data_IF_253080611490
#
_entry.id   IF_253080611490
#
_cell.length_a   1.000
_cell.length_b   1.000
_cell.length_c   1.000
_cell.angle_alpha   90.00
_cell.angle_beta   90.00
_cell.angle_gamma   90.00
#
_symmetry.space_group_name_H-M   'P 1'
#
loop_
_entity.id
_entity.type
_entity.pdbx_description
1 polymer ?
#
# COMPACT_ATOMS: atom_id res chain seq x y z
N UNK A 1 -0.16 4.17 14.97
CA UNK A 1 -0.66 3.69 13.93
C UNK A 1 -1.39 2.80 13.52
N UNK A 2 -2.75 1.81 13.64
CA UNK A 2 -2.91 0.73 13.30
C UNK A 2 -3.08 0.42 11.57
N UNK A 3 -2.78 -0.73 11.17
CA UNK A 3 -2.52 -0.98 9.63
C UNK A 3 -2.71 -2.07 9.21
N UNK A 4 -4.02 -2.47 8.39
CA UNK A 4 -3.94 -3.63 7.52
C UNK A 4 -3.08 -4.00 6.19
N UNK A 5 -2.40 -4.27 5.70
CA UNK A 5 -1.93 -4.29 4.28
C UNK A 5 -2.35 -5.80 3.84
N UNK A 6 -3.08 -5.04 3.05
CA UNK A 6 -3.90 -6.78 1.84
C UNK A 6 -3.50 -6.86 0.65
N UNK A 7 -2.90 -7.97 0.36
CA UNK A 7 -2.95 -8.17 -1.58
C UNK A 7 -4.67 -7.38 -1.72
N UNK A 8 -4.32 -6.75 -3.33
CA UNK A 8 -5.64 -6.38 -3.82
C UNK A 8 -6.72 -7.56 -4.55
N UNK A 9 -6.32 -8.83 -4.92
CA UNK A 9 -6.49 -9.90 -5.13
C UNK A 9 -7.53 -10.88 -4.41
N UNK A 10 -7.04 -10.84 -2.48
CA UNK A 10 -7.45 -11.20 -1.53
C UNK A 10 -8.57 -10.49 -1.10
N UNK A 11 -8.29 -9.90 -1.25
CA UNK A 11 -9.66 -8.32 -0.92
C UNK A 11 -11.21 -8.79 -1.49
N UNK A 12 -10.28 -8.69 -3.47
CA UNK A 12 -11.45 -9.04 -4.59
C UNK A 12 -11.79 -10.25 -4.05
N UNK A 13 -11.28 -11.08 -3.59
CA UNK A 13 -11.73 -12.43 -2.99
C UNK A 13 -12.71 -12.67 -2.02
N UNK A 14 -12.30 -11.57 -0.83
CA UNK A 14 -13.38 -11.57 0.28
C UNK A 14 -15.10 -11.26 0.15
N UNK A 15 -14.68 -9.85 -0.75
CA UNK A 15 -15.92 -9.14 -1.75
C UNK A 15 -16.41 -10.31 -2.30
N UNK A 16 -16.17 -10.91 -3.14
CA UNK A 16 -16.84 -11.99 -3.98
C UNK A 16 -17.56 -12.95 -3.01
N UNK A 17 -17.00 -13.28 -2.01
CA UNK A 17 -17.55 -14.11 -0.86
C UNK A 17 -18.37 -13.68 -0.45
N UNK A 18 -18.53 -12.25 0.27
CA UNK A 18 -19.36 -12.31 1.02
C UNK A 18 -21.17 -11.74 0.14
N UNK A 19 -20.79 -11.46 -1.11
CA UNK A 19 -21.85 -11.41 -2.37
C UNK A 19 -22.66 -13.03 -2.57
N UNK A 20 -21.69 -13.60 -2.47
CA UNK A 20 -22.35 -15.23 -3.09
C UNK A 20 -22.65 -15.51 -1.72
N UNK A 21 -21.78 -15.67 -0.59
CA UNK A 21 -22.51 -16.28 1.14
C UNK A 21 -22.62 -15.21 1.98
N UNK A 22 -23.75 -14.05 1.61
CA UNK A 22 -24.25 -13.41 3.07
C UNK A 22 -24.04 -13.72 4.40
N UNK A 23 -23.72 -13.20 5.15
CA UNK A 23 -23.45 -13.37 6.30
C UNK A 23 -22.20 -14.41 6.87
N UNK A 24 -21.39 -15.40 5.81
CA UNK A 24 -20.44 -16.29 6.59
C UNK A 24 -19.30 -15.55 6.34
N UNK A 25 -18.46 -15.89 7.56
CA UNK A 25 -17.01 -15.52 8.26
C UNK A 25 -15.40 -16.09 7.18
N UNK A 26 -15.28 -15.38 6.74
CA UNK A 26 -13.81 -15.62 6.54
C UNK A 26 -12.69 -15.34 7.72
N UNK A 27 -11.47 -16.65 7.77
CA UNK A 27 -10.66 -16.61 8.53
C UNK A 27 -9.18 -15.91 7.35
N UNK A 28 -8.70 -14.76 7.93
CA UNK A 28 -8.14 -13.88 7.53
C UNK A 28 -6.31 -14.15 8.21
N UNK A 29 -5.23 -15.40 7.98
CA UNK A 29 -4.05 -15.39 8.63
C UNK A 29 -2.91 -14.11 8.32
N UNK A 30 -2.94 -13.44 9.26
CA UNK A 30 -2.07 -12.50 9.33
C UNK A 30 -0.72 -12.63 9.88
N UNK A 31 0.32 -12.37 9.36
CA UNK A 31 1.41 -11.70 9.69
C UNK A 31 1.88 -10.30 10.75
N UNK A 32 2.30 -10.26 11.64
CA UNK A 32 2.07 -8.94 12.46
C UNK A 32 3.84 -7.86 12.20
N UNK A 33 3.94 -7.26 11.88
CA UNK A 33 4.88 -6.49 12.32
C UNK A 33 4.66 -5.39 13.04
N UNK A 34 5.57 -4.81 13.88
CA UNK A 34 5.37 -3.75 14.79
C UNK A 34 6.68 -2.48 14.52
N UNK A 35 6.55 -1.60 14.40
CA UNK A 35 7.58 -0.42 14.60
C UNK A 35 7.37 0.86 15.45
N UNK A 36 7.90 1.84 15.43
CA UNK A 36 7.98 2.72 16.73
C UNK A 36 6.55 3.51 16.35
N UNK A 37 6.21 3.65 14.94
CA UNK A 37 5.27 4.50 14.61
C UNK A 37 3.60 3.59 14.42
N UNK A 38 3.96 2.58 13.80
CA UNK A 38 2.64 1.60 13.49
C UNK A 38 3.06 0.54 13.74
N UNK A 39 1.59 -0.05 14.00
CA UNK A 39 1.28 -2.24 14.36
C UNK A 39 0.70 -1.90 12.31
N UNK A 40 1.11 -3.53 12.31
CA UNK A 40 0.99 -3.67 11.19
C UNK A 40 0.58 -5.13 10.78
N UNK A 41 -0.69 -5.23 10.13
CA UNK A 41 -1.40 -6.77 10.22
C UNK A 41 -1.03 -7.05 8.79
N UNK A 42 -0.56 -7.97 8.09
CA UNK A 42 -0.55 -8.76 6.62
C UNK A 42 -0.98 -9.51 6.86
N UNK A 43 -1.75 -9.49 5.74
CA UNK A 43 -3.05 -10.64 5.38
C UNK A 43 -2.27 -11.62 4.43
N UNK A 44 -2.60 -12.83 4.26
CA UNK A 44 -1.98 -13.51 3.46
C UNK A 44 -2.93 -14.55 2.83
N UNK A 45 -4.37 -14.44 3.00
CA UNK A 45 -5.05 -15.20 2.34
C UNK A 45 -6.49 -15.26 2.81
N UNK A 46 -7.81 -15.27 2.53
CA UNK A 46 -8.79 -15.70 2.86
C UNK A 46 -9.63 -16.84 2.59
N UNK A 47 -10.03 -17.42 3.66
CA UNK A 47 -10.32 -19.02 4.02
C UNK A 47 -11.65 -19.26 4.64
N UNK A 48 -13.19 -19.72 3.84
CA UNK A 48 -14.26 -19.99 4.73
C UNK A 48 -14.05 -20.82 5.56
N UNK A 49 -15.01 -20.25 6.85
CA UNK A 49 -14.96 -21.03 8.03
C UNK A 49 -15.79 -21.74 7.75
N UNK A 50 -15.74 -23.32 8.50
CA UNK A 50 -14.96 -23.92 9.99
C UNK A 50 -13.50 -24.19 8.96
N UNK A 51 -12.41 -23.16 9.19
CA UNK A 51 -11.36 -23.69 8.73
C UNK A 51 -10.02 -23.57 10.43
N UNK A 52 -9.25 -24.40 10.21
CA UNK A 52 -8.47 -24.55 11.04
C UNK A 52 -7.86 -23.24 11.41
N UNK A 53 -7.64 -22.72 12.57
CA UNK A 53 -7.13 -21.40 13.23
C UNK A 53 -6.12 -21.47 14.01
N UNK A 54 -4.86 -22.45 13.08
CA UNK A 54 -3.55 -22.53 13.77
C UNK A 54 -2.71 -21.14 13.90
N UNK A 55 -2.68 -20.28 13.14
CA UNK A 55 -2.41 -19.10 12.93
C UNK A 55 -2.92 -17.86 13.27
N UNK A 56 -2.78 -16.94 13.98
CA UNK A 56 -2.78 -15.54 14.37
C UNK A 56 -3.41 -15.29 12.72
N UNK A 57 -4.68 -14.24 12.93
CA UNK A 57 -5.77 -13.60 11.97
C UNK A 57 -6.81 -12.97 12.65
N UNK A 58 -6.92 -12.20 11.16
CA UNK A 58 -8.73 -11.57 11.43
C UNK A 58 -9.55 -12.47 11.06
N UNK A 59 -11.08 -12.02 11.51
CA UNK A 59 -12.02 -12.67 11.20
C UNK A 59 -12.67 -11.37 9.83
N UNK A 60 -13.13 -11.96 9.09
CA UNK A 60 -13.27 -10.73 7.53
C UNK A 60 -14.94 -11.24 7.46
N UNK A 61 -15.64 -10.43 6.57
CA UNK A 61 -17.32 -10.67 6.49
C UNK A 61 -17.83 -9.81 6.09
N UNK A 62 -18.91 -9.72 5.32
CA UNK A 62 -19.49 -8.39 4.11
C UNK A 62 -20.63 -8.13 5.33
N UNK A 63 -20.86 -7.03 5.73
CA UNK A 63 -22.20 -6.27 6.25
C UNK A 63 -22.63 -5.33 5.66
N UNK A 64 -24.19 -5.33 5.90
CA UNK A 64 -24.92 -4.16 5.29
C UNK A 64 -25.42 -3.04 5.81
N UNK A 65 -25.26 -3.27 7.60
CA UNK A 65 -25.22 -2.43 8.63
C UNK A 65 -23.90 -2.39 9.13
N UNK A 66 -23.62 -1.15 10.01
CA UNK A 66 -22.54 -0.63 10.62
C UNK A 66 -22.69 -1.09 11.87
N UNK A 67 -23.77 -1.19 12.66
CA UNK A 67 -24.09 -1.35 14.15
C UNK A 67 -24.58 -3.13 14.09
N UNK A 68 -24.42 -3.58 13.37
CA UNK A 68 -24.63 -5.04 13.33
C UNK A 68 -23.33 -5.33 14.21
N UNK A 69 -22.26 -4.99 14.10
CA UNK A 69 -21.14 -5.79 14.91
C UNK A 69 -20.23 -4.55 15.09
N UNK A 70 -20.06 -3.31 14.63
CA UNK A 70 -19.35 -2.33 15.15
C UNK A 70 -18.70 -2.22 16.48
N UNK A 71 -19.05 -3.10 17.45
CA UNK A 71 -19.24 -2.56 18.91
C UNK A 71 -18.62 -4.25 19.66
N UNK A 72 -18.32 -5.16 18.87
CA UNK A 72 -18.51 -6.49 19.18
C UNK A 72 -16.67 -6.86 19.76
N UNK A 73 -16.48 -7.35 20.88
CA UNK A 73 -15.17 -8.05 21.50
C UNK A 73 -14.64 -8.32 20.56
N UNK A 74 -13.08 -8.40 20.20
CA UNK A 74 -12.55 -9.44 19.60
C UNK A 74 -12.39 -10.58 20.07
N UNK A 75 -12.85 -11.68 19.73
CA UNK A 75 -12.72 -13.10 20.41
C UNK A 75 -11.38 -13.53 20.68
N UNK A 76 -11.13 -14.17 21.57
CA UNK A 76 -9.42 -14.49 22.28
C UNK A 76 -8.80 -15.14 21.28
N UNK A 77 -9.37 -16.12 20.45
CA UNK A 77 -8.41 -16.76 19.22
C UNK A 77 -8.66 -15.46 18.01
N UNK A 78 -8.81 -14.21 17.90
CA UNK A 78 -8.78 -13.63 16.76
C UNK A 78 -8.07 -12.39 17.31
N UNK A 79 -7.20 -11.49 16.34
CA UNK A 79 -6.48 -10.41 16.85
C UNK A 79 -7.17 -9.54 16.56
N UNK A 80 -8.21 -9.48 15.83
CA UNK A 80 -9.04 -8.78 15.41
C UNK A 80 -10.19 -8.80 14.14
N UNK A 81 -11.03 -8.26 13.75
CA UNK A 81 -11.90 -8.34 12.76
C UNK A 81 -12.00 -7.30 11.64
N UNK A 82 -12.57 -7.28 10.54
CA UNK A 82 -12.73 -6.69 9.30
C UNK A 82 -14.09 -7.13 8.84
N UNK A 83 -14.62 -5.47 8.65
CA UNK A 83 -15.95 -5.63 7.55
C UNK A 83 -16.07 -4.86 6.25
N UNK A 84 -16.86 -5.87 5.07
CA UNK A 84 -16.85 -5.39 4.15
C UNK A 84 -18.46 -4.68 3.95
N UNK A 85 -18.74 -3.39 3.68
CA UNK A 85 -19.85 -2.67 3.47
C UNK A 85 -20.37 -3.21 2.07
N UNK A 86 -21.26 -3.77 2.34
CA UNK A 86 -22.33 -4.54 1.11
C UNK A 86 -23.24 -3.32 0.76
N UNK A 87 -23.97 -3.75 0.18
CA UNK A 87 -25.57 -2.63 -0.22
C UNK A 87 -25.54 -1.12 -0.13
N UNK A 88 -26.02 -0.79 0.98
CA UNK A 88 -25.77 0.86 0.77
C UNK A 88 -25.05 1.09 1.98
N UNK A 89 -23.72 0.49 2.03
CA UNK A 89 -22.64 0.42 2.28
C UNK A 89 -21.42 0.31 1.61
N UNK A 90 -21.66 -0.18 0.47
CA UNK A 90 -20.78 -0.32 -0.80
C UNK A 90 -19.45 1.05 -0.94
N UNK A 91 -18.49 0.38 -0.58
CA UNK A 91 -16.89 1.25 -0.76
C UNK A 91 -16.58 1.41 0.60
N UNK A 92 -17.54 0.95 1.50
CA UNK A 92 -16.95 0.97 3.22
C UNK A 92 -16.46 -0.49 3.38
N UNK A 93 -15.17 -0.26 4.53
CA UNK A 93 -14.67 -0.56 4.93
C UNK A 93 -14.19 -0.15 6.69
N UNK A 94 -14.32 -0.93 7.60
CA UNK A 94 -14.56 -0.55 8.78
C UNK A 94 -13.55 -2.40 9.55
N UNK A 95 -13.14 -1.71 10.57
CA UNK A 95 -12.93 -2.87 11.46
C UNK A 95 -12.17 -2.86 12.98
N UNK A 96 -11.78 -3.37 13.71
CA UNK A 96 -10.82 -3.27 15.51
C UNK A 96 -9.72 -4.55 15.28
N UNK A 97 -9.11 -4.14 15.81
CA UNK A 97 -7.35 -4.55 16.37
C UNK A 97 -7.28 -4.92 17.38
N UNK A 98 -6.44 -5.84 17.78
CA UNK A 98 -6.06 -6.06 19.33
C UNK A 98 -4.32 -5.28 19.11
N UNK A 99 -4.28 -4.32 20.51
CA UNK A 99 -2.92 -3.75 20.39
C UNK A 99 -2.98 -4.52 21.79
N UNK A 100 -1.95 -5.38 22.05
CA UNK A 100 -1.80 -5.56 23.70
C UNK A 100 -3.12 -6.14 24.37
N UNK A 101 -3.50 -5.76 25.68
CA UNK A 101 -5.05 -6.20 25.78
C UNK A 101 -5.78 -5.05 25.25
N UNK A 102 -5.68 -4.37 24.69
CA UNK A 102 -6.59 -3.12 24.29
C UNK A 102 -7.42 -3.41 23.22
N UNK A 103 -8.56 -3.26 22.62
CA UNK A 103 -9.27 -3.59 21.17
C UNK A 103 -8.88 -1.76 20.68
N UNK A 104 -8.73 -1.65 19.29
CA UNK A 104 -8.47 -0.32 18.91
C UNK A 104 -9.10 -0.17 17.40
N UNK A 105 -9.49 0.76 17.05
CA UNK A 105 -10.28 0.86 15.44
C UNK A 105 -8.54 0.48 14.48
N UNK A 106 -8.89 -0.19 13.76
CA UNK A 106 -8.22 -0.35 12.30
C UNK A 106 -8.49 0.77 11.57
N UNK A 107 -7.10 2.00 12.19
CA UNK A 107 -7.34 3.19 11.48
C UNK A 107 -6.63 2.94 9.43
N UNK A 108 -6.32 2.19 8.92
CA UNK A 108 -6.20 2.23 7.56
C UNK A 108 -6.24 0.84 7.01
N UNK A 109 -6.25 0.47 5.45
CA UNK A 109 -5.90 -0.50 5.03
C UNK A 109 -5.39 -0.14 3.83
N UNK A 110 -4.34 -1.07 3.23
CA UNK A 110 -3.21 -0.83 2.32
C UNK A 110 -4.04 -1.94 1.36
N UNK A 111 -4.07 -1.29 0.04
CA UNK A 111 -3.92 -2.57 -1.18
C UNK A 111 -2.86 -2.57 -2.01
N UNK A 112 -2.46 -3.77 -1.55
CA UNK A 112 -0.90 -4.27 -2.34
C UNK A 112 -1.50 -4.60 -3.54
N UNK A 113 -0.94 -4.20 -4.97
CA UNK A 113 -1.10 -4.41 -5.58
C UNK A 113 -1.50 -3.03 -6.91
N UNK A 114 -1.94 -3.07 -8.23
CA UNK A 114 -2.68 -1.56 -9.35
C UNK A 114 -3.39 -0.51 -8.62
N UNK A 115 -2.56 0.30 -8.12
CA UNK A 115 -3.43 1.98 -7.68
C UNK A 115 -2.87 1.71 -6.49
N UNK A 116 -2.27 0.72 -5.47
CA UNK A 116 -1.72 0.72 -4.34
C UNK A 116 -2.80 1.64 -3.33
N UNK A 117 -3.93 1.29 -3.43
CA UNK A 117 -5.28 1.82 -2.43
C UNK A 117 -4.75 2.26 -1.28
N UNK A 118 -5.24 3.33 -0.49
CA UNK A 118 -5.42 3.32 1.32
C UNK A 118 -6.68 3.81 1.71
N UNK A 119 -7.13 2.73 2.11
CA UNK A 119 -8.40 3.27 2.55
C UNK A 119 -8.68 3.40 4.05
N UNK A 120 -9.03 4.42 4.55
CA UNK A 120 -9.00 5.19 5.91
C UNK A 120 -7.46 5.78 6.13
N UNK A 121 -7.45 6.30 7.04
CA UNK A 121 -5.53 6.93 7.59
C UNK A 121 -6.15 8.67 7.16
N UNK A 122 -4.78 8.68 7.63
CA UNK A 122 -4.53 10.37 7.38
C UNK A 122 -4.92 10.43 5.82
N UNK A 123 -5.15 11.56 4.96
CA UNK A 123 -5.08 12.05 3.69
C UNK A 123 -3.40 12.29 3.55
N UNK A 124 -2.91 11.57 2.21
CA UNK A 124 -1.61 12.10 1.59
C UNK A 124 -1.52 13.46 1.68
N UNK A 125 -1.69 14.11 2.22
CA UNK A 125 -1.73 16.04 2.48
C UNK A 125 -0.55 15.97 3.66
N UNK A 126 -0.21 14.96 4.15
CA UNK A 126 1.61 15.00 4.94
C UNK A 126 2.54 15.82 3.54
N UNK A 127 2.45 16.90 3.98
CA UNK A 127 4.04 17.30 2.43
C UNK A 127 4.81 16.91 2.67
N UNK A 128 5.17 16.07 1.66
CA UNK A 128 6.66 15.03 1.44
C UNK A 128 7.63 15.66 2.11
N UNK A 129 8.65 15.09 2.77
CA UNK A 129 9.32 15.60 4.19
C UNK A 129 10.43 17.03 3.06
N UNK A 130 10.27 18.18 2.97
CA UNK A 130 11.00 19.27 2.31
C UNK A 130 10.38 19.25 1.07
N UNK A 131 9.07 19.19 0.67
CA UNK A 131 8.11 19.69 -0.19
C UNK A 131 7.70 20.98 -0.15
N UNK A 132 8.61 22.16 -1.03
CA UNK A 132 8.20 23.09 -1.76
C UNK A 132 6.70 23.11 -2.02
N UNK A 133 6.09 23.36 -2.10
CA UNK A 133 5.20 23.24 -3.25
C UNK A 133 5.55 23.59 -4.62
N UNK A 134 5.72 23.13 -5.77
CA UNK A 134 6.01 23.30 -7.40
C UNK A 134 5.13 25.09 -7.23
N UNK A 135 5.67 26.41 -7.51
CA UNK A 135 4.91 27.10 -8.03
C UNK A 135 4.07 26.65 -8.73
N UNK A 136 3.08 27.39 -8.69
CA UNK A 136 1.53 27.30 -9.47
C UNK A 136 1.73 26.90 -11.10
N UNK A 137 2.86 27.62 -11.62
CA UNK A 137 3.27 27.54 -13.30
C UNK A 137 4.38 26.54 -12.79
N UNK A 138 5.03 25.83 -12.40
CA UNK A 138 6.01 24.58 -12.39
C UNK A 138 4.60 23.78 -12.37
N UNK A 139 3.38 23.46 -11.41
CA UNK A 139 2.58 22.67 -10.83
C UNK A 139 2.20 22.24 -12.76
N UNK A 140 1.86 23.16 -13.32
CA UNK A 140 1.19 23.42 -14.61
C UNK A 140 1.81 22.74 -15.58
N UNK A 141 3.10 22.82 -15.82
CA UNK A 141 4.47 22.24 -16.42
C UNK A 141 4.65 21.11 -15.66
N UNK A 142 4.71 20.72 -15.05
CA UNK A 142 5.15 19.02 -14.68
C UNK A 142 3.65 18.18 -14.50
N UNK A 143 2.11 18.79 -14.36
CA UNK A 143 1.31 18.30 -15.27
C UNK A 143 1.35 18.12 -16.61
N UNK A 144 1.81 18.82 -17.56
CA UNK A 144 1.70 18.20 -19.32
C UNK A 144 2.69 17.32 -19.73
N UNK A 145 4.00 17.87 -18.65
CA UNK A 145 5.43 16.47 -19.13
C UNK A 145 4.57 15.26 -18.47
N UNK A 146 3.96 14.99 -17.55
CA UNK A 146 3.90 13.64 -17.46
C UNK A 146 2.69 13.45 -17.65
N UNK A 147 1.61 13.97 -18.45
CA UNK A 147 0.17 13.96 -18.26
C UNK A 147 -0.14 12.56 -18.81
N UNK A 148 0.36 11.49 -20.22
CA UNK A 148 0.44 10.53 -20.44
C UNK A 148 0.87 9.83 -18.96
N UNK A 149 1.86 9.60 -18.48
CA UNK A 149 2.61 8.56 -17.66
C UNK A 149 0.98 8.91 -16.50
N UNK A 150 0.78 10.27 -16.14
CA UNK A 150 -0.44 10.04 -14.99
C UNK A 150 -1.71 9.29 -15.83
N UNK A 151 -2.04 9.43 -17.06
CA UNK A 151 -2.89 8.73 -17.90
C UNK A 151 -3.04 7.43 -17.55
N UNK A 152 -1.75 6.75 -17.72
CA UNK A 152 -1.61 5.19 -17.47
C UNK A 152 -1.35 5.11 -16.42
N UNK A 153 -1.02 5.76 -15.55
CA UNK A 153 -0.90 5.11 -13.85
C UNK A 153 -2.35 5.89 -13.35
N UNK A 154 -2.59 6.82 -13.29
CA UNK A 154 -3.79 6.98 -12.86
C UNK A 154 -2.92 8.39 -11.89
N UNK A 155 -3.60 9.49 -12.05
CA UNK A 155 -2.73 10.49 -10.82
C UNK A 155 -2.36 10.25 -9.59
N UNK A 156 -3.50 9.54 -8.81
CA UNK A 156 -3.11 9.60 -7.00
C UNK A 156 -1.98 8.25 -7.31
N UNK A 157 -2.13 7.52 -8.00
CA UNK A 157 -0.38 6.13 -8.30
C UNK A 157 0.59 7.04 -8.40
N UNK A 158 0.51 8.02 -9.47
CA UNK A 158 1.38 8.60 -10.16
C UNK A 158 2.19 9.30 -9.04
N UNK A 159 0.83 10.86 -8.18
CA UNK A 159 1.16 11.22 -7.25
C UNK A 159 2.25 10.50 -6.02
N UNK A 160 1.70 9.67 -5.77
CA UNK A 160 2.35 8.68 -4.67
C UNK A 160 3.75 8.24 -5.23
N UNK A 161 4.30 7.43 -6.12
CA UNK A 161 5.32 6.78 -6.90
C UNK A 161 6.48 8.32 -6.72
N UNK A 162 5.93 9.54 -7.08
CA UNK A 162 6.78 10.65 -7.46
C UNK A 162 7.32 11.43 -5.79
N UNK A 163 5.95 10.75 -4.58
CA UNK A 163 6.59 11.15 -3.41
C UNK A 163 7.42 10.10 -2.71
N UNK A 164 7.77 8.86 -3.40
CA UNK A 164 8.70 8.22 -2.65
C UNK A 164 10.01 8.18 -2.59
N UNK A 165 10.71 8.14 -1.55
CA UNK A 165 12.12 8.04 -1.24
C UNK A 165 12.98 6.40 -1.70
N UNK A 166 13.35 6.62 -2.96
CA UNK A 166 14.04 5.19 -3.33
C UNK A 166 15.58 5.08 -3.02
N UNK A 167 15.79 4.02 -2.60
CA UNK A 167 17.51 3.78 -2.52
C UNK A 167 17.32 2.64 -3.36
N UNK A 168 18.71 3.08 -4.22
CA UNK A 168 19.48 2.26 -5.18
C UNK A 168 20.91 2.02 -5.18
N UNK A 169 21.07 0.55 -4.36
CA UNK A 169 22.61 0.26 -4.30
C UNK A 169 22.73 -0.88 -5.19
N UNK A 170 23.82 -0.26 -5.71
CA UNK A 170 24.54 -0.94 -6.91
C UNK A 170 24.15 0.19 -7.84
N UNK A 171 24.78 0.52 -8.94
CA UNK A 171 24.57 1.97 -10.27
C UNK A 171 25.01 1.28 -11.46
N UNK A 172 25.00 -0.26 -11.52
CA UNK A 172 25.54 -1.02 -13.25
C UNK A 172 24.85 -1.23 -14.03
N UNK A 173 24.92 -1.61 -15.04
CA UNK A 173 23.38 -1.95 -15.88
C UNK A 173 22.23 -2.01 -15.46
N UNK A 174 21.53 -2.30 -14.86
CA UNK A 174 20.13 -2.06 -13.61
C UNK A 174 20.13 -1.01 -13.09
N UNK A 175 21.00 -0.97 -12.32
CA UNK A 175 21.12 0.08 -10.95
C UNK A 175 20.46 1.48 -11.88
N UNK A 176 21.28 1.83 -13.26
CA UNK A 176 21.69 2.94 -13.79
C UNK A 176 20.14 3.17 -14.47
N UNK A 177 19.60 1.83 -15.26
CA UNK A 177 18.66 2.01 -16.13
C UNK A 177 17.02 2.26 -15.32
N UNK A 178 16.86 1.83 -13.68
CA UNK A 178 15.92 1.94 -12.91
C UNK A 178 16.15 3.39 -11.76
N UNK A 179 17.09 4.07 -12.13
CA UNK A 179 17.39 4.95 -11.66
C UNK A 179 17.00 6.46 -12.36
N UNK A 180 17.61 6.22 -14.23
CA UNK A 180 17.15 6.92 -14.73
C UNK A 180 15.51 6.95 -15.59
N UNK A 181 14.78 5.79 -15.29
CA UNK A 181 13.40 5.16 -15.14
C UNK A 181 12.80 5.93 -14.37
N UNK A 182 12.96 5.86 -12.70
CA UNK A 182 12.59 6.56 -12.00
C UNK A 182 12.43 8.08 -12.38
N UNK A 183 13.42 8.56 -12.50
CA UNK A 183 14.14 10.03 -12.69
C UNK A 183 12.61 10.51 -13.60
N UNK A 184 12.67 9.94 -14.74
CA UNK A 184 11.67 10.29 -16.03
C UNK A 184 10.28 9.97 -15.81
N UNK A 185 9.96 9.01 -14.88
CA UNK A 185 8.94 9.22 -14.30
C UNK A 185 8.46 9.98 -13.48
N UNK A 186 9.56 11.02 -12.94
CA UNK A 186 8.86 12.35 -12.09
C UNK A 186 9.43 12.03 -10.61
N UNK A 187 10.14 10.31 -10.32
CA UNK A 187 10.36 10.46 -8.77
C UNK A 187 11.68 11.57 -8.59
N UNK A 188 11.93 11.89 -7.17
CA UNK A 188 12.79 13.38 -7.05
C UNK A 188 13.47 13.00 -5.81
N UNK A 189 13.27 12.11 -5.47
CA UNK A 189 14.51 11.53 -4.28
C UNK A 189 14.96 10.36 -4.55
N UNK A 190 15.94 9.84 -5.04
CA UNK A 190 16.68 8.88 -5.33
C UNK A 190 17.74 8.68 -4.73
N UNK A 191 18.18 8.43 -3.28
CA UNK A 191 19.61 7.56 -3.08
C UNK A 191 20.42 7.14 -3.81
N UNK A 192 21.39 7.24 -4.27
CA UNK A 192 22.20 6.18 -5.47
C UNK A 192 23.36 5.63 -4.52
N UNK A 193 23.37 4.73 -4.31
CA UNK A 193 25.28 3.91 -3.72
C UNK A 193 25.50 2.86 -4.64
N UNK A 194 27.04 3.11 -5.07
CA UNK A 194 27.93 2.32 -5.78
C UNK A 194 29.34 2.60 -4.83
N UNK A 195 30.10 1.64 -4.65
CA UNK A 195 31.51 1.64 -4.70
C UNK A 195 32.51 2.09 -5.86
N UNK A 196 32.07 1.38 -7.09
CA UNK A 196 32.48 1.52 -8.10
C UNK A 196 32.66 3.14 -8.94
N UNK A 197 33.58 3.03 -9.73
CA UNK A 197 34.17 4.28 -10.87
C UNK A 197 33.58 3.81 -12.19
N UNK A 198 33.44 4.38 -13.16
CA UNK A 198 33.20 4.15 -14.50
C UNK A 198 34.12 3.30 -15.24
N UNK A 199 33.90 2.98 -16.02
CA UNK A 199 35.09 2.34 -16.85
C UNK A 199 34.77 1.87 -18.51
N UNK A 200 35.42 2.13 -19.44
CA UNK A 200 35.35 2.47 -20.76
C UNK A 200 34.19 1.10 -21.25
N UNK A 201 34.16 -0.05 -20.37
CA UNK A 201 33.38 -1.25 -20.51
C UNK A 201 31.95 -0.96 -20.32
N UNK A 202 31.61 0.30 -19.20
CA UNK A 202 29.90 0.70 -18.62
C UNK A 202 29.56 1.50 -19.35
N UNK A 203 30.15 2.18 -20.55
CA UNK A 203 29.66 3.03 -21.71
C UNK A 203 28.56 2.73 -22.52
N UNK A 204 28.60 1.57 -22.95
CA UNK A 204 27.64 0.67 -23.46
C UNK A 204 26.63 0.13 -23.02
N UNK A 205 26.49 -0.20 -21.94
CA UNK A 205 25.27 -1.25 -20.76
C UNK A 205 24.74 -0.07 -19.64
N UNK A 206 25.50 1.06 -19.00
CA UNK A 206 25.24 1.89 -17.94
C UNK A 206 24.22 2.96 -19.12
N UNK A 207 22.98 3.11 -18.21
CA UNK A 207 22.30 4.25 -18.50
C UNK A 207 22.60 5.57 -18.02
N UNK A 208 22.89 6.91 -18.70
CA UNK A 208 23.53 7.87 -18.15
C UNK A 208 24.43 8.40 -17.47
N UNK A 209 25.72 8.01 -18.46
CA UNK A 209 27.19 7.83 -18.44
C UNK A 209 27.32 8.21 -20.20
N UNK A 210 28.98 8.71 -19.91
CA UNK A 210 29.28 9.11 -21.42
C UNK A 210 30.79 9.26 -21.45
N UNK A 211 31.39 9.53 -22.46
CA UNK A 211 32.81 9.41 -22.82
C UNK A 211 33.74 10.33 -21.90
N UNK A 212 33.03 11.21 -21.33
CA UNK A 212 33.50 12.28 -20.93
C UNK A 212 33.42 12.13 -19.18
N UNK A 213 32.98 10.78 -18.71
CA UNK A 213 32.60 10.09 -17.48
C UNK A 213 34.03 8.86 -17.06
#
# INVERSE_FOLDING_TARGET
MTVLTVPRTYLSGMMRHSVRQPGEMLWVPTGQHASAERMEWLAREAIPLPAQRDQPGLLAWGAASPDAWSARAIPEHADGWICLGMDGLAGRIWGAVRVGSQQVPLQEVRLVGSGMYRIGGPTLDRPAFGSVPPHPEQAAFWFERWSRTMGALGRQAWRRLTRLQVAIVGLGRTGSAVAVTLARLGVRRVLLVDPDTVERHNLGEMDGVDEQD
#
